data_IF_414036236186
#
_entry.id   IF_414036236186
#
_cell.length_a   1.000
_cell.length_b   1.000
_cell.length_c   1.000
_cell.angle_alpha   90.00
_cell.angle_beta   90.00
_cell.angle_gamma   90.00
#
_symmetry.space_group_name_H-M   'P 1'
#
loop_
_entity.id
_entity.type
_entity.pdbx_description
1 polymer ?
#
# COMPACT_ATOMS: atom_id res chain seq x y z
N UNK A 1 13.05 -9.99 -13.72
CA UNK A 1 13.20 -8.48 -12.64
C UNK A 1 12.12 -8.41 -11.82
N UNK A 2 10.67 -8.81 -12.05
CA UNK A 2 9.39 -8.86 -11.50
C UNK A 2 9.53 -9.74 -10.08
N UNK A 3 9.85 -10.85 -10.32
CA UNK A 3 9.90 -11.98 -9.03
C UNK A 3 10.50 -11.45 -7.65
N UNK A 4 12.04 -10.26 -8.01
CA UNK A 4 13.06 -9.79 -7.19
C UNK A 4 12.02 -9.11 -6.45
N UNK A 5 11.47 -8.12 -6.94
CA UNK A 5 10.23 -6.97 -6.45
C UNK A 5 9.43 -7.26 -5.60
N UNK A 6 8.62 -8.39 -5.73
CA UNK A 6 7.23 -9.13 -5.70
C UNK A 6 7.64 -9.93 -4.12
N UNK A 7 9.06 -10.57 -4.24
CA UNK A 7 9.37 -11.14 -3.28
C UNK A 7 9.86 -10.38 -1.93
N UNK A 8 10.13 -9.41 -2.23
CA UNK A 8 10.71 -8.10 -1.32
C UNK A 8 9.54 -7.65 -0.76
N UNK A 9 8.32 -7.44 -1.20
CA UNK A 9 7.56 -6.82 -0.81
C UNK A 9 6.84 -8.12 0.03
N UNK A 10 6.61 -8.66 -0.31
CA UNK A 10 6.18 -10.76 0.80
C UNK A 10 6.73 -10.60 2.06
N UNK A 11 8.40 -10.56 1.60
CA UNK A 11 9.18 -10.61 3.05
C UNK A 11 8.68 -9.45 3.84
N UNK A 12 8.77 -8.10 3.49
CA UNK A 12 8.32 -6.87 3.87
C UNK A 12 6.73 -7.05 4.73
N UNK A 13 6.12 -7.40 4.34
CA UNK A 13 4.93 -8.43 4.65
C UNK A 13 4.61 -8.88 6.04
N UNK A 14 5.74 -10.07 5.78
CA UNK A 14 5.49 -11.01 6.63
C UNK A 14 6.55 -10.52 7.95
N UNK A 15 7.48 -9.54 7.91
CA UNK A 15 7.88 -9.38 9.03
C UNK A 15 7.22 -7.74 9.75
N UNK A 16 6.30 -7.42 8.86
CA UNK A 16 5.20 -6.28 9.99
C UNK A 16 4.64 -7.25 10.82
N UNK A 17 4.02 -8.36 10.13
CA UNK A 17 2.94 -9.27 10.64
C UNK A 17 3.58 -9.97 11.94
N UNK A 18 4.67 -10.47 12.16
CA UNK A 18 5.83 -11.22 13.11
C UNK A 18 6.27 -10.32 13.94
N UNK A 19 6.19 -8.79 13.60
CA UNK A 19 7.07 -7.85 14.66
C UNK A 19 5.38 -7.52 15.22
N UNK A 20 4.50 -7.39 14.81
CA UNK A 20 3.37 -7.45 15.28
C UNK A 20 2.64 -8.35 16.77
N UNK A 21 2.84 -9.70 16.68
CA UNK A 21 2.97 -10.43 17.06
C UNK A 21 3.92 -10.31 18.63
N UNK A 22 5.37 -10.06 17.91
CA UNK A 22 6.10 -10.25 18.91
C UNK A 22 5.92 -8.91 19.95
N UNK A 23 5.81 -8.06 19.51
CA UNK A 23 5.49 -6.56 20.09
C UNK A 23 4.34 -6.54 21.04
N UNK A 24 3.15 -7.16 20.83
CA UNK A 24 2.03 -7.75 21.37
C UNK A 24 2.05 -8.61 22.66
N UNK A 25 3.14 -9.73 22.50
CA UNK A 25 3.79 -10.87 23.44
C UNK A 25 4.65 -10.38 24.27
N UNK A 26 5.56 -9.17 23.95
CA UNK A 26 6.26 -8.84 25.21
C UNK A 26 5.45 -7.67 25.85
N UNK A 27 4.13 -6.74 25.05
CA UNK A 27 3.63 -5.95 26.15
C UNK A 27 2.70 -6.67 26.69
N UNK A 28 2.51 -8.34 26.76
CA UNK A 28 1.37 -9.02 27.44
C UNK A 28 2.29 -9.60 28.55
N UNK A 29 3.82 -10.37 28.55
CA UNK A 29 4.65 -10.61 29.42
C UNK A 29 4.98 -9.31 30.28
N UNK A 30 5.02 -7.90 29.97
CA UNK A 30 5.51 -7.35 30.54
C UNK A 30 4.36 -6.84 31.42
N UNK A 31 2.69 -6.52 31.39
CA UNK A 31 1.65 -6.69 31.89
C UNK A 31 1.51 -7.70 33.12
N UNK A 32 1.50 -9.04 32.38
CA UNK A 32 1.49 -9.71 33.15
C UNK A 32 2.78 -9.90 34.74
N UNK A 33 3.97 -9.47 34.48
CA UNK A 33 4.99 -9.39 35.31
C UNK A 33 4.76 -7.70 36.37
N UNK A 34 3.94 -7.02 36.16
CA UNK A 34 3.62 -5.70 36.48
C UNK A 34 2.67 -5.69 36.87
N UNK A 35 1.30 -6.22 36.60
CA UNK A 35 -0.15 -5.46 36.53
C UNK A 35 -1.14 -6.13 37.94
N UNK A 36 -0.97 -5.28 38.73
CA UNK A 36 -1.79 -6.28 40.00
C UNK A 36 -3.04 -7.41 40.09
N UNK A 37 -3.71 -6.96 39.17
CA UNK A 37 -4.67 -7.49 38.80
C UNK A 37 -4.54 -8.77 37.48
N UNK A 38 -3.31 -9.39 37.63
CA UNK A 38 -2.73 -10.85 36.23
C UNK A 38 -2.15 -11.55 37.32
N UNK A 39 -1.18 -10.86 38.93
CA UNK A 39 -0.82 -11.48 39.55
C UNK A 39 -1.49 -12.20 40.49
N UNK A 40 -2.98 -12.98 39.92
CA UNK A 40 -3.51 -13.76 40.63
C UNK A 40 -4.75 -14.76 39.48
N UNK A 41 -4.15 -14.47 38.39
CA UNK A 41 -4.55 -15.46 37.40
C UNK A 41 -3.63 -17.02 36.98
N UNK A 42 -4.47 -18.11 37.35
CA UNK A 42 -4.10 -19.41 37.26
C UNK A 42 -3.35 -19.42 35.92
N UNK A 43 -2.51 -20.30 35.83
CA UNK A 43 -1.63 -20.25 34.51
C UNK A 43 -2.74 -20.76 33.54
N UNK A 44 -3.86 -21.56 33.57
CA UNK A 44 -4.61 -21.83 32.59
C UNK A 44 -5.29 -20.57 32.23
N UNK A 45 -5.84 -19.77 33.28
CA UNK A 45 -6.76 -18.71 32.37
C UNK A 45 -5.41 -17.53 31.66
N UNK A 46 -4.61 -17.31 32.44
CA UNK A 46 -2.91 -16.71 31.48
C UNK A 46 -2.91 -17.09 29.78
N UNK A 47 -2.78 -18.31 29.98
CA UNK A 47 -2.40 -19.22 28.28
C UNK A 47 -3.97 -19.03 27.60
N UNK A 48 -5.05 -19.15 28.16
CA UNK A 48 -6.26 -18.75 27.64
C UNK A 48 -6.36 -16.76 26.82
N UNK A 49 -5.93 -16.01 27.16
CA UNK A 49 -5.61 -14.86 27.24
C UNK A 49 -4.64 -14.69 26.44
N UNK A 50 -3.52 -15.09 26.36
CA UNK A 50 -2.69 -14.83 25.48
C UNK A 50 -2.99 -15.44 24.20
N UNK A 51 -3.90 -16.80 24.06
CA UNK A 51 -4.30 -17.49 22.86
C UNK A 51 -5.11 -15.69 22.28
N UNK A 52 -6.10 -15.67 22.79
CA UNK A 52 -7.39 -14.60 22.84
C UNK A 52 -6.86 -13.88 22.30
N UNK A 53 -5.84 -13.26 22.95
CA UNK A 53 -5.14 -11.88 22.42
C UNK A 53 -4.57 -11.96 21.04
N UNK A 54 -3.79 -12.94 20.76
CA UNK A 54 -3.19 -13.27 19.54
C UNK A 54 -3.57 -13.93 18.23
N UNK A 55 -5.23 -14.31 18.62
CA UNK A 55 -6.38 -14.63 17.48
C UNK A 55 -6.86 -13.57 18.17
N UNK A 56 -7.51 -12.60 18.10
CA UNK A 56 -8.00 -11.01 18.06
C UNK A 56 -6.84 -10.42 17.13
N UNK A 57 -5.43 -10.34 17.52
CA UNK A 57 -4.85 -9.47 16.30
C UNK A 57 -4.52 -10.37 15.11
N UNK A 58 -4.67 -11.75 14.99
CA UNK A 58 -5.16 -12.22 13.42
C UNK A 58 -6.27 -11.80 12.83
N UNK A 59 -7.65 -11.79 13.52
CA UNK A 59 -8.70 -11.31 13.05
C UNK A 59 -8.50 -9.92 12.77
N UNK A 60 -8.00 -9.15 13.71
CA UNK A 60 -7.51 -7.55 13.49
C UNK A 60 -6.90 -6.83 12.04
N UNK A 61 -6.05 -8.04 11.95
CA UNK A 61 -5.00 -7.76 10.92
C UNK A 61 -5.40 -8.08 9.34
N UNK A 62 -6.08 -9.44 9.45
CA UNK A 62 -6.93 -9.85 7.86
C UNK A 62 -8.04 -8.76 7.50
N UNK A 63 -8.96 -8.12 8.93
CA UNK A 63 -9.69 -7.09 7.85
C UNK A 63 -8.85 -5.98 7.72
N UNK A 64 -8.38 -5.39 8.57
CA UNK A 64 -7.72 -3.74 8.13
C UNK A 64 -6.32 -4.43 8.02
N UNK A 65 -5.93 -4.56 6.59
CA UNK A 65 -4.75 -4.43 6.13
C UNK A 65 -3.76 -3.67 6.33
N UNK A 66 -3.45 -3.86 7.26
CA UNK A 66 -2.31 -2.19 8.07
C UNK A 66 -1.39 -2.16 7.28
N UNK A 67 -1.30 -3.06 5.92
CA UNK A 67 0.27 -2.98 5.49
C UNK A 67 0.09 -2.81 4.23
N UNK A 68 0.99 -2.05 3.92
CA UNK A 68 1.43 -1.38 2.93
C UNK A 68 1.69 -1.53 1.36
N UNK A 69 -0.20 -1.66 0.98
CA UNK A 69 -0.49 -1.66 -0.76
C UNK A 69 -0.19 -0.39 -1.72
N UNK A 70 0.16 0.59 -0.55
CA UNK A 70 -0.33 2.08 -1.23
C UNK A 70 1.48 2.04 -0.93
N UNK A 71 2.08 2.75 -2.17
CA UNK A 71 3.22 3.46 -1.72
C UNK A 71 3.28 4.66 -1.03
N UNK A 72 2.68 5.63 -1.15
CA UNK A 72 2.22 6.87 -0.68
C UNK A 72 1.22 6.75 0.37
N UNK A 73 0.69 6.22 1.18
CA UNK A 73 -0.25 6.20 2.47
C UNK A 73 0.27 7.28 3.10
N UNK A 74 -1.28 8.34 3.12
CA UNK A 74 -1.64 9.30 4.19
C UNK A 74 -1.14 8.74 5.56
N UNK A 75 -0.60 9.50 6.44
CA UNK A 75 -0.24 9.70 7.93
C UNK A 75 -1.86 9.32 8.50
N UNK A 76 -2.46 9.60 8.17
CA UNK A 76 -4.24 9.60 8.65
C UNK A 76 -4.68 8.79 8.40
N UNK A 77 -4.66 7.84 7.19
CA UNK A 77 -5.14 6.78 7.12
C UNK A 77 -4.05 5.31 8.11
N UNK A 78 -3.11 5.93 7.99
CA UNK A 78 -2.49 4.58 8.76
C UNK A 78 -2.70 4.37 10.23
N UNK A 79 -2.97 5.56 11.13
CA UNK A 79 -3.55 6.01 11.96
C UNK A 79 -5.01 5.59 12.57
N UNK A 80 -5.83 5.56 11.52
CA UNK A 80 -7.41 5.60 11.53
C UNK A 80 -7.45 3.63 11.70
N UNK A 81 -6.51 3.43 10.62
CA UNK A 81 -6.15 2.00 10.39
C UNK A 81 -5.59 0.99 11.87
N UNK A 82 -4.86 1.88 12.86
CA UNK A 82 -4.32 1.12 14.41
C UNK A 82 -5.72 1.48 14.87
N UNK A 83 -6.06 2.70 14.95
CA UNK A 83 -7.40 2.87 15.98
C UNK A 83 -8.37 1.79 15.54
N UNK A 84 -8.63 1.33 14.39
CA UNK A 84 -9.83 0.23 14.49
C UNK A 84 -9.51 -1.23 14.65
N UNK A 85 -7.60 -1.41 14.35
CA UNK A 85 -7.45 -2.68 14.73
C UNK A 85 -7.77 -2.88 16.16
N UNK A 86 -7.34 -1.63 16.87
CA UNK A 86 -7.05 -1.91 18.76
C UNK A 86 -8.44 -1.92 19.06
N UNK A 87 -9.42 -1.19 18.60
CA UNK A 87 -11.05 -1.29 18.60
C UNK A 87 -11.87 -2.69 18.81
N UNK A 88 -11.14 -3.09 17.49
CA UNK A 88 -11.80 -4.58 17.11
C UNK A 88 -11.18 -6.03 18.30
N UNK A 89 -9.58 -5.54 18.09
CA UNK A 89 -9.03 -6.07 19.33
C UNK A 89 -9.56 -6.55 20.89
N UNK A 90 -9.76 -5.40 20.97
CA UNK A 90 -10.74 -4.93 22.24
C UNK A 90 -12.00 -5.98 22.83
N UNK A 91 -12.65 -5.61 21.14
CA UNK A 91 -14.39 -6.06 21.41
C UNK A 91 -14.37 -7.80 21.14
N UNK A 92 -13.20 -8.40 20.35
CA UNK A 92 -12.63 -9.59 20.19
C UNK A 92 -12.38 -10.37 21.54
N UNK A 93 -11.66 -9.87 22.19
CA UNK A 93 -10.76 -10.24 23.44
C UNK A 93 -11.91 -10.36 24.36
N UNK A 94 -12.44 -9.24 24.62
CA UNK A 94 -13.85 -9.46 25.57
C UNK A 94 -14.85 -10.82 25.18
N UNK A 95 -15.45 -10.59 23.75
CA UNK A 95 -16.28 -11.32 23.84
C UNK A 95 -16.08 -12.59 23.99
N UNK A 96 -14.67 -13.22 23.52
CA UNK A 96 -13.98 -14.51 23.76
C UNK A 96 -14.37 -14.63 25.14
N UNK A 97 -13.73 -14.00 26.13
CA UNK A 97 -14.16 -14.40 27.58
C UNK A 97 -14.83 -14.19 27.70
N UNK A 98 -16.56 -13.14 27.13
CA UNK A 98 -17.31 -13.58 27.37
C UNK A 98 -17.75 -14.57 27.89
N UNK A 99 -17.66 -15.51 26.19
CA UNK A 99 -18.07 -16.85 26.08
C UNK A 99 -17.53 -18.23 27.13
N UNK A 100 -16.33 -17.59 27.88
CA UNK A 100 -15.86 -18.54 28.64
C UNK A 100 -16.64 -18.48 30.44
N UNK A 101 -17.35 -17.86 30.56
CA UNK A 101 -17.97 -17.71 31.76
C UNK A 101 -17.07 -16.93 33.04
N UNK A 102 -16.24 -16.36 32.04
CA UNK A 102 -15.34 -15.51 33.59
C UNK A 102 -15.80 -14.64 34.02
N UNK A 103 -15.84 -14.28 35.14
CA UNK A 103 -16.47 -13.57 36.14
C UNK A 103 -16.13 -12.15 36.58
N UNK A 104 -14.49 -12.15 36.42
CA UNK A 104 -14.05 -10.83 36.48
C UNK A 104 -14.33 -9.83 35.95
N UNK A 105 -13.57 -8.55 36.24
CA UNK A 105 -14.43 -7.13 35.16
C UNK A 105 -13.23 -7.51 34.33
N UNK A 106 -12.93 -7.46 33.01
CA UNK A 106 -11.84 -7.08 32.25
C UNK A 106 -11.53 -6.03 31.47
N UNK A 107 -13.15 -5.71 31.47
CA UNK A 107 -13.44 -4.15 30.84
C UNK A 107 -12.32 -3.59 31.27
N UNK A 108 -11.65 -2.86 32.50
CA UNK A 108 -10.67 -1.89 32.89
C UNK A 108 -9.07 -2.78 32.05
N UNK A 109 -8.91 -3.42 32.24
CA UNK A 109 -7.58 -4.30 32.02
C UNK A 109 -7.78 -4.43 30.42
N UNK A 110 -8.55 -4.47 29.81
CA UNK A 110 -8.70 -4.54 28.54
C UNK A 110 -8.43 -3.18 27.73
N UNK A 111 -9.00 -1.85 28.49
CA UNK A 111 -8.88 -0.68 27.97
C UNK A 111 -7.15 -0.15 28.72
N UNK A 112 -6.73 -0.59 29.19
CA UNK A 112 -5.48 -0.30 29.76
C UNK A 112 -4.50 -0.85 29.13
N UNK A 113 -4.91 -2.51 28.24
CA UNK A 113 -3.63 -2.57 27.40
C UNK A 113 -4.52 -2.12 25.83
N UNK A 114 -5.38 -2.15 25.52
CA UNK A 114 -5.69 -1.35 24.54
C UNK A 114 -5.24 -0.03 23.81
N UNK A 115 -5.08 0.88 24.87
CA UNK A 115 -4.18 2.15 25.55
C UNK A 115 -2.67 2.06 25.20
N UNK A 116 -2.04 1.07 25.71
CA UNK A 116 -0.72 0.64 25.51
C UNK A 116 -0.48 0.29 24.07
N UNK A 117 -1.57 -0.97 23.88
CA UNK A 117 -1.26 -1.41 22.49
C UNK A 117 -1.34 -0.31 21.25
N UNK A 118 -1.75 0.79 21.24
CA UNK A 118 -2.29 1.67 20.26
C UNK A 118 -1.11 2.38 20.31
N UNK A 119 -0.40 2.64 21.25
CA UNK A 119 0.83 3.36 21.29
C UNK A 119 1.88 2.92 20.78
N UNK A 120 2.23 1.26 20.98
CA UNK A 120 3.45 0.65 20.50
C UNK A 120 3.45 0.82 19.38
N UNK A 121 1.70 -0.08 18.76
CA UNK A 121 1.84 -0.44 17.50
C UNK A 121 1.74 0.92 16.49
N UNK A 122 1.32 2.21 17.05
CA UNK A 122 1.48 3.68 15.91
C UNK A 122 3.14 3.99 16.18
N UNK A 123 3.63 3.87 17.16
CA UNK A 123 5.04 3.68 17.22
C UNK A 123 5.84 2.90 16.32
N UNK A 124 5.72 1.45 16.12
CA UNK A 124 5.67 0.70 15.11
C UNK A 124 5.51 0.93 13.52
N UNK A 125 4.46 1.30 13.43
CA UNK A 125 4.17 1.89 12.22
C UNK A 125 5.12 3.06 11.59
N UNK A 126 5.51 3.92 12.85
CA UNK A 126 5.82 5.09 12.29
C UNK A 126 7.65 4.94 12.41
N UNK A 127 7.56 3.67 12.69
CA UNK A 127 9.45 3.32 12.69
C UNK A 127 9.50 2.89 11.20
N UNK A 128 8.45 1.80 10.78
CA UNK A 128 8.68 0.73 9.63
C UNK A 128 8.58 2.13 8.77
N UNK A 129 7.85 2.91 8.65
CA UNK A 129 7.64 3.94 7.78
C UNK A 129 9.02 4.60 7.48
N UNK A 130 9.25 4.85 8.58
CA UNK A 130 10.96 5.68 8.22
C UNK A 130 11.81 4.50 7.84
N UNK A 131 11.79 3.30 8.35
CA UNK A 131 12.77 2.24 7.59
C UNK A 131 12.87 2.32 6.30
N UNK A 132 11.40 1.78 5.80
CA UNK A 132 11.43 1.73 4.76
C UNK A 132 11.58 2.90 3.47
N UNK A 133 11.01 4.34 3.91
CA UNK A 133 12.06 5.34 3.46
C UNK A 133 13.08 5.38 3.40
N UNK A 134 13.92 5.06 4.48
CA UNK A 134 15.49 4.73 4.42
C UNK A 134 16.23 4.09 3.48
N UNK A 135 15.13 2.50 4.23
CA UNK A 135 16.04 1.25 2.62
C UNK A 135 15.65 2.02 1.07
N UNK A 136 14.52 2.99 0.79
CA UNK A 136 14.16 3.18 -0.17
C UNK A 136 15.11 4.16 -1.00
N UNK A 137 15.57 4.81 0.03
CA UNK A 137 16.58 6.07 -0.21
C UNK A 137 18.05 5.79 -1.13
N UNK A 138 18.34 4.35 -0.32
CA UNK A 138 19.91 3.66 -0.52
C UNK A 138 19.31 2.54 -2.15
N UNK A 139 18.58 2.88 -2.69
CA UNK A 139 18.16 2.11 -4.12
C UNK A 139 17.80 1.01 -4.10
N UNK A 140 16.75 0.66 -2.24
CA UNK A 140 16.02 -0.73 -1.80
C UNK A 140 14.98 -0.43 -2.61
N UNK A 141 14.52 -1.99 -3.44
CA UNK A 141 12.98 -1.77 -3.80
C UNK A 141 12.25 -0.60 -4.48
N UNK A 142 13.01 -0.01 -5.44
CA UNK A 142 13.34 1.07 -6.57
C UNK A 142 12.12 0.18 -7.47
N UNK A 143 11.41 0.73 -8.06
CA UNK A 143 10.68 0.67 -9.11
C UNK A 143 10.72 1.16 -10.18
N UNK A 144 10.91 1.04 -11.43
CA UNK A 144 10.91 1.64 -12.79
C UNK A 144 10.38 1.85 -13.50
N UNK A 145 9.63 3.68 -13.87
CA UNK A 145 8.31 3.73 -14.68
C UNK A 145 8.63 4.41 -15.70
N UNK A 146 7.84 4.22 -16.92
CA UNK A 146 7.95 4.78 -17.83
C UNK A 146 6.90 5.80 -18.06
N UNK A 147 6.79 7.07 -19.16
CA UNK A 147 6.02 8.14 -19.05
C UNK A 147 5.34 7.67 -20.48
N UNK A 148 3.99 7.61 -21.13
CA UNK A 148 3.88 7.54 -22.53
C UNK A 148 2.54 8.44 -22.80
N UNK A 149 2.63 10.04 -23.08
CA UNK A 149 2.00 10.75 -23.61
C UNK A 149 2.73 12.22 -23.40
N UNK A 150 1.31 13.39 -23.38
CA UNK A 150 2.56 15.05 -23.83
C UNK A 150 1.41 15.33 -23.08
N UNK A 151 0.68 15.40 -22.13
CA UNK A 151 -0.14 16.14 -21.35
C UNK A 151 0.59 16.43 -20.14
N UNK A 152 0.32 18.26 -19.36
CA UNK A 152 0.76 18.32 -18.36
C UNK A 152 0.54 17.52 -16.92
N UNK A 153 -0.17 16.71 -16.75
CA UNK A 153 -0.89 16.24 -16.12
C UNK A 153 0.37 15.08 -15.68
N UNK A 154 0.88 14.51 -16.85
CA UNK A 154 2.04 13.67 -16.43
C UNK A 154 3.33 13.80 -16.42
N UNK A 155 3.80 15.23 -16.06
CA UNK A 155 5.01 16.22 -15.88
C UNK A 155 4.10 16.27 -13.92
N UNK A 156 3.22 16.65 -13.51
CA UNK A 156 2.66 16.70 -12.56
C UNK A 156 3.24 15.69 -11.99
N UNK A 157 2.58 14.38 -12.54
CA UNK A 157 2.09 12.87 -11.59
C UNK A 157 4.40 12.34 -11.54
N UNK A 158 5.02 13.00 -12.36
CA UNK A 158 6.44 12.42 -12.00
C UNK A 158 7.18 13.48 -11.43
N UNK A 159 6.38 14.43 -10.82
CA UNK A 159 7.18 15.47 -9.73
C UNK A 159 6.50 14.82 -8.43
N UNK A 160 5.54 14.49 -8.34
CA UNK A 160 5.07 13.73 -7.54
C UNK A 160 5.78 12.19 -7.02
N UNK A 161 6.16 11.74 -8.31
CA UNK A 161 6.86 9.85 -7.95
C UNK A 161 7.87 10.14 -7.84
N UNK A 162 8.75 11.09 -8.41
CA UNK A 162 10.00 10.99 -8.99
C UNK A 162 10.94 11.78 -8.05
N UNK A 163 10.72 13.20 -7.71
CA UNK A 163 11.38 14.49 -7.03
C UNK A 163 11.85 13.90 -5.92
N UNK A 164 10.70 13.12 -5.05
CA UNK A 164 10.81 12.61 -3.77
C UNK A 164 11.56 11.50 -3.67
N UNK A 165 12.95 11.01 -3.30
CA UNK A 165 13.64 9.74 -3.59
C UNK A 165 12.95 8.50 -2.05
N UNK A 166 12.64 9.21 -1.34
CA UNK A 166 11.93 8.27 -0.71
C UNK A 166 10.60 7.18 -1.22
N UNK A 167 10.14 8.15 -2.41
CA UNK A 167 8.97 7.13 -2.82
C UNK A 167 9.45 5.47 -3.43
N UNK A 168 10.72 5.51 -3.93
CA UNK A 168 11.18 4.51 -4.91
C UNK A 168 10.91 4.00 -5.85
N UNK A 169 10.68 5.58 -6.51
CA UNK A 169 10.81 5.18 -8.23
C UNK A 169 11.76 6.21 -8.56
N UNK A 170 11.70 5.85 -10.00
CA UNK A 170 12.77 6.03 -10.81
C UNK A 170 12.18 5.76 -12.33
N UNK A 171 12.06 6.79 -13.31
CA UNK A 171 12.00 7.10 -14.24
C UNK A 171 12.98 6.86 -15.10
N UNK A 172 12.60 5.80 -16.20
CA UNK A 172 12.97 5.61 -17.27
C UNK A 172 13.80 6.18 -18.53
N UNK A 173 12.40 6.99 -18.67
CA UNK A 173 12.36 7.92 -20.10
C UNK A 173 10.50 7.94 -19.85
N UNK A 174 10.50 8.75 -20.86
CA UNK A 174 9.12 9.45 -21.84
C UNK A 174 9.03 9.15 -23.12
N UNK A 175 7.68 8.73 -23.55
CA UNK A 175 7.34 8.77 -25.22
C UNK A 175 6.36 9.40 -25.26
N UNK A 176 6.86 10.84 -26.50
CA UNK A 176 5.32 11.74 -26.52
C UNK A 176 6.00 13.23 -27.33
N UNK A 177 5.13 13.38 -28.04
CA UNK A 177 5.22 14.61 -28.97
C UNK A 177 5.94 16.12 -28.39
N UNK A 178 5.46 16.21 -27.56
CA UNK A 178 6.03 17.63 -26.16
C UNK A 178 7.11 17.65 -25.56
N UNK A 179 7.98 18.68 -25.27
CA UNK A 179 9.02 18.25 -24.31
C UNK A 179 8.38 18.27 -22.75
N UNK A 180 8.99 17.15 -22.20
CA UNK A 180 8.71 16.99 -20.43
C UNK A 180 9.72 18.20 -20.20
N UNK A 181 9.07 18.90 -19.02
CA UNK A 181 10.04 19.73 -18.57
C UNK A 181 11.07 19.26 -17.50
N UNK A 182 11.02 18.01 -17.19
CA UNK A 182 12.05 17.36 -15.98
C UNK A 182 13.35 16.46 -16.85
N UNK A 183 14.29 16.65 -15.88
CA UNK A 183 15.18 15.97 -16.23
C UNK A 183 14.98 14.17 -16.55
N UNK A 184 14.05 14.13 -17.90
CA UNK A 184 14.00 12.77 -17.98
C UNK A 184 14.06 12.55 -19.76
N UNK A 185 15.08 11.59 -19.92
CA UNK A 185 15.24 11.08 -21.46
C UNK A 185 14.22 11.14 -21.82
N UNK A 186 14.06 11.41 -23.24
CA UNK A 186 13.35 11.08 -24.48
C UNK A 186 13.39 10.18 -24.93
N UNK A 187 12.77 8.95 -24.66
CA UNK A 187 12.99 7.54 -25.60
C UNK A 187 12.54 7.99 -27.23
N UNK A 188 11.25 8.67 -27.31
CA UNK A 188 10.73 8.88 -28.46
C UNK A 188 9.38 9.62 -28.67
N UNK A 189 8.86 9.72 -29.87
CA UNK A 189 7.64 9.83 -30.29
C UNK A 189 6.89 9.09 -29.66
N UNK A 190 5.34 9.29 -29.51
CA UNK A 190 4.11 8.85 -29.63
C UNK A 190 4.11 7.75 -30.51
N UNK A 191 4.25 8.15 -31.84
CA UNK A 191 3.60 7.45 -32.84
C UNK A 191 5.00 6.09 -32.71
N UNK A 192 6.41 6.71 -32.19
CA UNK A 192 7.47 5.67 -32.22
C UNK A 192 7.71 4.51 -31.31
N UNK A 193 6.39 4.61 -30.07
CA UNK A 193 5.90 3.90 -29.23
C UNK A 193 4.80 2.64 -29.86
N UNK A 194 3.90 3.74 -30.75
CA UNK A 194 2.75 2.92 -31.03
C UNK A 194 3.17 1.94 -32.11
N UNK A 195 4.02 1.96 -32.88
CA UNK A 195 5.17 1.29 -33.79
C UNK A 195 5.42 -0.21 -33.27
N UNK A 196 6.45 0.15 -31.88
CA UNK A 196 7.07 -0.84 -31.42
C UNK A 196 5.71 -1.78 -30.67
N UNK A 197 4.46 -1.09 -30.39
CA UNK A 197 3.82 -2.03 -29.61
C UNK A 197 3.89 -3.87 -30.18
N UNK A 198 3.81 -3.90 -31.19
CA UNK A 198 3.97 -5.37 -31.44
C UNK A 198 5.20 -6.29 -31.13
N UNK A 199 6.15 -5.59 -30.97
CA UNK A 199 7.46 -5.96 -30.69
C UNK A 199 7.77 -5.32 -29.35
N UNK A 200 7.15 -5.63 -28.47
CA UNK A 200 7.40 -5.00 -27.66
C UNK A 200 9.21 -5.48 -26.25
N UNK A 201 10.05 -6.04 -27.07
CA UNK A 201 10.93 -6.68 -26.78
C UNK A 201 11.67 -5.42 -27.47
N UNK A 202 11.91 -4.30 -28.33
CA UNK A 202 12.56 -3.06 -28.48
C UNK A 202 11.93 -2.24 -27.56
N UNK A 203 10.96 -2.10 -26.71
CA UNK A 203 10.33 -0.99 -26.11
C UNK A 203 10.98 -1.46 -24.90
N UNK A 204 11.94 -0.19 -24.13
CA UNK A 204 12.74 -0.27 -22.76
C UNK A 204 11.11 0.22 -21.83
N UNK A 205 10.37 -0.99 -21.23
CA UNK A 205 9.48 -0.62 -20.41
C UNK A 205 9.91 -0.93 -19.12
N UNK A 206 9.66 0.02 -17.86
CA UNK A 206 9.49 -0.60 -16.62
C UNK A 206 8.72 -1.47 -15.97
N UNK A 207 8.92 -0.88 -14.60
CA UNK A 207 8.10 -2.40 -13.96
C UNK A 207 6.07 -1.56 -14.02
N UNK A 208 5.92 -0.04 -13.97
CA UNK A 208 5.07 0.55 -14.13
C UNK A 208 4.80 1.40 -15.81
N UNK A 209 4.13 1.25 -16.42
CA UNK A 209 3.78 2.45 -17.40
C UNK A 209 2.34 3.37 -17.38
N UNK A 210 2.59 4.63 -17.32
CA UNK A 210 1.53 5.66 -16.89
C UNK A 210 1.38 6.04 -18.49
N UNK A 211 0.08 6.05 -18.88
CA UNK A 211 -0.50 5.90 -19.80
C UNK A 211 -1.69 7.76 -19.91
N UNK A 212 -0.85 8.51 -20.44
CA UNK A 212 -2.09 10.07 -20.54
C UNK A 212 -2.19 10.26 -22.27
N UNK A 213 -3.58 9.51 -22.43
CA UNK A 213 -4.02 10.41 -24.12
C UNK A 213 -5.60 10.24 -23.83
N UNK A 214 -5.97 10.69 -24.81
CA UNK A 214 -7.78 11.08 -24.69
C UNK A 214 -8.33 10.36 -24.54
N UNK A 215 -9.33 9.89 -23.71
CA UNK A 215 -9.88 8.40 -23.35
C UNK A 215 -10.89 7.81 -24.69
N UNK A 216 -10.95 9.24 -25.67
CA UNK A 216 -11.37 8.79 -26.72
C UNK A 216 -10.40 8.24 -27.98
N UNK A 217 -9.40 7.77 -27.65
CA UNK A 217 -8.40 6.50 -28.25
C UNK A 217 -8.63 5.28 -27.64
N UNK A 218 -9.92 5.33 -27.36
CA UNK A 218 -9.83 4.17 -26.99
C UNK A 218 -9.46 2.66 -27.39
N UNK A 219 -9.26 2.51 -28.49
CA UNK A 219 -8.64 1.40 -28.72
C UNK A 219 -7.27 1.51 -28.61
N UNK A 220 -6.66 2.66 -28.67
CA UNK A 220 -5.23 2.53 -28.29
C UNK A 220 -5.09 2.37 -26.83
N UNK A 221 -5.49 3.09 -26.13
CA UNK A 221 -5.45 2.53 -24.71
C UNK A 221 -6.10 0.97 -24.46
N UNK A 222 -6.51 0.18 -24.84
CA UNK A 222 -6.79 -1.08 -25.29
C UNK A 222 -5.44 -2.20 -25.51
N UNK A 223 -5.09 -1.45 -26.96
CA UNK A 223 -3.84 -2.23 -27.31
C UNK A 223 -2.86 -1.92 -26.38
N UNK A 224 -2.32 -1.18 -25.69
CA UNK A 224 -1.37 -0.58 -24.61
C UNK A 224 -1.63 -1.40 -23.36
N UNK A 225 -2.47 -1.44 -23.01
CA UNK A 225 -3.15 -2.56 -22.03
C UNK A 225 -2.96 -4.10 -21.66
N UNK A 226 -3.03 -4.12 -23.09
CA UNK A 226 -2.93 -5.45 -23.46
C UNK A 226 -1.58 -6.01 -23.56
N UNK A 227 -0.45 -5.07 -24.11
CA UNK A 227 1.01 -5.10 -24.15
C UNK A 227 1.00 -5.37 -22.75
N UNK A 228 1.29 -4.43 -21.83
CA UNK A 228 1.41 -4.02 -20.61
C UNK A 228 1.31 -5.75 -19.73
N UNK A 229 0.07 -6.13 -20.03
CA UNK A 229 -0.63 -7.25 -19.58
C UNK A 229 0.72 -8.69 -19.99
N UNK A 230 0.64 -8.46 -21.39
CA UNK A 230 1.66 -9.77 -21.76
C UNK A 230 3.31 -9.63 -21.46
N UNK A 231 3.32 -8.24 -20.97
CA UNK A 231 4.76 -8.33 -20.27
C UNK A 231 5.18 -8.12 -19.08
N UNK A 232 3.87 -7.95 -18.39
CA UNK A 232 3.80 -8.05 -16.81
C UNK A 232 4.05 -6.67 -16.37
N UNK A 233 4.03 -5.48 -16.85
CA UNK A 233 3.65 -4.02 -16.91
C UNK A 233 2.56 -3.89 -15.93
N UNK A 234 3.00 -3.06 -14.86
CA UNK A 234 1.77 -2.41 -14.43
C UNK A 234 1.11 -1.13 -15.37
N UNK A 235 0.36 -1.08 -15.42
CA UNK A 235 -0.74 -0.45 -16.45
C UNK A 235 -1.29 0.70 -15.39
N UNK A 236 -1.00 1.92 -15.83
CA UNK A 236 -1.84 2.87 -15.53
C UNK A 236 -2.28 3.88 -16.31
N UNK A 237 -3.37 4.57 -16.06
CA UNK A 237 -4.38 5.04 -17.35
C UNK A 237 -4.56 6.76 -15.87
N UNK A 238 -3.99 7.59 -17.07
CA UNK A 238 -3.85 9.32 -16.72
C UNK A 238 -4.83 9.54 -17.00
N UNK A 239 -6.00 10.38 -16.39
CA UNK A 239 -7.02 11.15 -17.54
C UNK A 239 -6.35 12.77 -18.22
N UNK A 240 -6.41 12.47 -19.17
CA UNK A 240 -6.13 14.19 -19.60
C UNK A 240 -6.70 15.42 -18.24
N UNK A 241 -5.98 16.38 -18.33
CA UNK A 241 -6.57 17.42 -17.84
C UNK A 241 -8.38 18.06 -17.93
N UNK A 242 -8.36 17.95 -19.55
CA UNK A 242 -9.55 18.54 -20.14
C UNK A 242 -10.64 17.69 -19.31
N UNK A 243 -10.58 16.33 -19.84
CA UNK A 243 -11.66 15.41 -19.46
C UNK A 243 -11.70 14.49 -18.03
N UNK A 244 -10.37 15.11 -16.98
CA UNK A 244 -10.41 14.47 -15.50
C UNK A 244 -12.55 14.74 -15.19
N UNK A 245 -12.50 16.23 -15.47
CA UNK A 245 -13.82 16.68 -14.70
C UNK A 245 -15.05 16.28 -15.10
N UNK A 246 -15.32 15.41 -16.38
CA UNK A 246 -16.62 15.17 -16.84
C UNK A 246 -16.39 13.11 -16.66
N UNK A 247 -15.29 12.70 -16.20
CA UNK A 247 -14.99 11.19 -15.94
C UNK A 247 -15.55 11.52 -14.69
N UNK A 248 -16.62 10.83 -14.09
CA UNK A 248 -16.67 11.09 -12.26
C UNK A 248 -16.40 9.48 -12.00
N UNK A 249 -15.01 9.21 -12.11
CA UNK A 249 -14.26 7.88 -11.95
C UNK A 249 -13.87 7.93 -10.40
N UNK A 250 -14.08 6.44 -9.69
CA UNK A 250 -13.52 6.16 -8.48
C UNK A 250 -12.03 5.12 -8.47
N UNK A 251 -10.75 6.68 -9.07
CA UNK A 251 -9.51 6.05 -9.06
C UNK A 251 -8.77 5.81 -7.41
N UNK A 252 -7.59 5.17 -7.28
CA UNK A 252 -6.54 5.29 -6.84
C UNK A 252 -6.21 6.78 -6.77
N UNK A 253 -6.48 7.53 -5.78
CA UNK A 253 -5.33 8.67 -5.48
C UNK A 253 -4.41 8.87 -5.23
N UNK A 254 -3.38 9.44 -5.84
CA UNK A 254 -2.17 9.57 -5.77
C UNK A 254 -1.97 10.86 -5.18
N UNK A 255 -1.69 11.41 -4.13
CA UNK A 255 -1.92 13.01 -3.76
C UNK A 255 -2.48 13.82 -4.12
N UNK A 256 -3.85 13.69 -4.87
CA UNK A 256 -4.71 14.31 -5.29
C UNK A 256 -5.17 14.03 -6.89
N UNK A 257 -4.13 13.50 -7.52
CA UNK A 257 -4.80 12.72 -8.51
C UNK A 257 -4.92 11.27 -9.04
N UNK A 258 -6.27 11.75 -10.10
CA UNK A 258 -7.14 10.23 -10.00
C UNK A 258 -6.10 9.56 -11.02
N UNK A 259 -5.45 8.20 -10.63
CA UNK A 259 -4.76 6.84 -11.71
C UNK A 259 -6.00 5.83 -11.52
N UNK A 260 -6.10 5.41 -13.16
CA UNK A 260 -7.10 4.46 -12.95
C UNK A 260 -6.57 3.23 -13.38
N UNK A 261 -6.34 2.07 -12.11
CA UNK A 261 -6.09 0.85 -12.29
C UNK A 261 -6.41 -0.19 -13.50
N UNK A 262 -5.99 -0.95 -13.79
CA UNK A 262 -6.41 -1.33 -15.74
C UNK A 262 -7.63 -2.36 -15.57
N UNK A 263 -8.09 -3.25 -13.92
CA UNK A 263 -9.23 -3.67 -13.68
C UNK A 263 -10.52 -2.86 -13.80
N UNK A 264 -10.66 -1.77 -13.60
CA UNK A 264 -11.55 -1.08 -13.84
C UNK A 264 -11.86 -0.16 -14.77
N UNK A 265 -10.84 -0.48 -16.17
CA UNK A 265 -11.56 -0.22 -17.50
C UNK A 265 -12.81 -0.73 -17.66
N UNK A 266 -13.90 -1.27 -17.27
CA UNK A 266 -14.97 -1.82 -17.57
C UNK A 266 -15.87 -1.01 -18.50
N UNK A 267 -15.83 -1.03 -19.24
CA UNK A 267 -16.38 -0.31 -20.06
C UNK A 267 -17.70 -1.20 -20.41
N UNK A 268 -18.97 -0.49 -19.61
CA UNK A 268 -20.32 -0.69 -19.37
C UNK A 268 -20.63 -1.03 -21.21
N UNK A 269 -20.44 -1.16 -22.14
CA UNK A 269 -21.62 -1.58 -23.47
C UNK A 269 -23.08 -1.04 -23.45
N UNK A 270 -23.61 -0.20 -24.03
CA UNK A 270 -24.75 -0.02 -24.21
C UNK A 270 -25.79 -0.99 -24.01
#
# INVERSE_FOLDING_TARGET
MESRNNQTNRFIKWLVILGDFLLLNVMLAAFAAWHPGMAEWSGTWMRLFVIFCNVALIIGQGRYHTIIHERLPSGGESLRRVVYMVIMWVIVVYLLFKATDYRISLARLLLQQGMVLFVVLLFARLTERTAIKWYRQRGGNTRYITFVGSDPELVSLYNQLVSDPTTGYEALGYYGDTTFTADIERMGSMDDFLAKIDTPEELTLGDELYLCVSHRERDTVMRISRMCDRQMVRFFYVPVSSEAIELNLKGEMINDMQVLPPTRIRCRTP
#
